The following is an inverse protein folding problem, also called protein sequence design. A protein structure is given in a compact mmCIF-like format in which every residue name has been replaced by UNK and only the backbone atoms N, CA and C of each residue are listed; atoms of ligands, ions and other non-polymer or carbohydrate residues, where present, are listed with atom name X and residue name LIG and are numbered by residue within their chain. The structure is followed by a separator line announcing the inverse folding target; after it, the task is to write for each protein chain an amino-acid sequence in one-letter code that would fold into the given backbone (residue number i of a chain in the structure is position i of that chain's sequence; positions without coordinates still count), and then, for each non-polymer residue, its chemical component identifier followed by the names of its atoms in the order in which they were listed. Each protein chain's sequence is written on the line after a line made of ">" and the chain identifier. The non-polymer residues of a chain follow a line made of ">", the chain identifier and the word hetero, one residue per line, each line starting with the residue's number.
data_IF_184814445564
#
_entry.id   IF_184814445564
#
_cell.length_a   1.000
_cell.length_b   1.000
_cell.length_c   1.000
_cell.angle_alpha   90.00
_cell.angle_beta   90.00
_cell.angle_gamma   90.00
#
_symmetry.space_group_name_H-M   'P 1'
#
loop_
_entity.id
_entity.type
_entity.pdbx_description
1 polymer ?
#
# COMPACT_ATOMS: atom_id res chain seq x y z
N UNK A 1 -3.25 -8.30 -10.10
CA UNK A 1 -2.16 -7.88 -9.06
C UNK A 1 -1.36 -9.26 -8.21
N UNK A 2 -0.35 -8.44 -8.17
CA UNK A 2 0.51 -9.96 -7.40
C UNK A 2 0.43 -10.20 -5.69
N UNK A 3 0.83 -10.92 -5.17
CA UNK A 3 0.91 -10.91 -3.36
C UNK A 3 1.14 -10.17 -2.89
N UNK A 4 2.17 -9.16 -3.56
CA UNK A 4 3.57 -8.03 -2.86
C UNK A 4 1.55 -6.85 -2.25
N UNK A 5 1.57 -6.41 -3.55
CA UNK A 5 0.22 -5.47 -4.13
C UNK A 5 -0.98 -6.17 -3.41
N UNK A 6 -0.78 -7.32 -2.77
CA UNK A 6 -2.06 -7.35 -2.11
C UNK A 6 -1.90 -6.94 -0.68
N UNK A 7 -0.20 -7.48 -0.42
CA UNK A 7 0.10 -7.15 0.89
C UNK A 7 -0.30 -5.43 1.56
N UNK A 8 0.19 -4.79 0.92
CA UNK A 8 0.02 -3.42 0.68
C UNK A 8 -0.92 -2.93 0.94
N UNK A 9 -2.02 -3.20 0.11
CA UNK A 9 -3.40 -2.99 0.12
C UNK A 9 -3.80 -3.67 1.55
N UNK A 10 -3.73 -4.64 1.88
CA UNK A 10 -4.71 -5.23 3.05
C UNK A 10 -4.06 -4.34 4.10
N UNK A 11 -2.61 -4.21 4.16
CA UNK A 11 -1.98 -3.20 5.46
C UNK A 11 -2.38 -1.69 5.44
N UNK A 12 -2.39 -1.43 4.08
CA UNK A 12 -2.96 0.09 4.24
C UNK A 12 -4.23 0.24 4.76
N UNK A 13 -5.19 -0.97 4.27
CA UNK A 13 -7.04 -1.06 4.81
C UNK A 13 -6.59 -0.69 6.15
N UNK A 14 -5.75 -1.46 7.17
CA UNK A 14 -5.94 -1.65 8.18
C UNK A 14 -5.27 -0.26 8.80
N UNK A 15 -4.19 0.24 8.57
CA UNK A 15 -3.52 0.97 9.30
C UNK A 15 -3.72 2.61 8.87
N UNK A 16 -4.60 2.33 7.90
CA UNK A 16 -4.38 4.20 7.35
C UNK A 16 -3.48 4.38 6.40
N UNK A 17 -3.25 5.61 6.30
CA UNK A 17 -1.94 6.46 5.50
C UNK A 17 -0.68 6.19 6.86
N UNK A 18 0.26 5.10 5.93
CA UNK A 18 1.39 4.95 6.42
C UNK A 18 2.73 5.37 5.67
N UNK A 19 3.54 5.45 6.42
CA UNK A 19 5.35 6.08 5.90
C UNK A 19 5.74 4.78 4.86
N UNK A 20 6.25 5.29 3.99
CA UNK A 20 6.81 4.59 3.04
C UNK A 20 8.13 3.23 4.17
N UNK A 21 8.67 3.93 5.39
CA UNK A 21 8.77 2.73 6.18
C UNK A 21 8.03 1.67 6.97
N UNK A 22 7.20 2.24 6.97
CA UNK A 22 6.19 1.17 7.89
C UNK A 22 5.98 -0.03 6.57
N UNK A 23 6.05 0.45 5.36
CA UNK A 23 5.90 -0.33 4.16
C UNK A 23 7.19 -1.30 4.25
N UNK A 24 8.18 -0.79 4.50
CA UNK A 24 9.53 -1.27 4.32
C UNK A 24 9.45 -2.48 5.20
N UNK A 25 9.12 -2.32 5.85
CA UNK A 25 9.45 -3.62 7.03
C UNK A 25 8.79 -4.92 6.77
N UNK A 26 7.65 -4.36 5.48
CA UNK A 26 6.97 -5.86 5.28
C UNK A 26 7.60 -6.77 4.30
N UNK A 27 8.75 -6.59 3.96
CA UNK A 27 9.45 -6.85 2.43
C UNK A 27 10.88 -6.65 3.30
N UNK A 28 11.61 -8.12 2.02
CA UNK A 28 12.76 -8.07 2.40
C UNK A 28 13.50 -7.28 1.17
N UNK A 29 12.81 -7.19 0.12
CA UNK A 29 13.49 -6.49 -0.84
C UNK A 29 13.06 -4.67 -1.29
N UNK A 30 13.49 -3.76 -1.11
CA UNK A 30 13.20 -2.49 -1.67
C UNK A 30 12.73 -2.52 -2.92
N UNK A 31 13.51 -2.74 -3.83
CA UNK A 31 13.01 -2.86 -4.80
C UNK A 31 12.02 -3.14 -5.39
N UNK A 32 11.75 -4.41 -4.97
CA UNK A 32 10.11 -5.23 -4.82
C UNK A 32 9.19 -4.31 -4.55
N UNK A 33 9.39 -3.61 -3.19
CA UNK A 33 8.36 -2.75 -2.60
C UNK A 33 8.47 -0.99 -3.52
N UNK A 34 8.84 -0.96 -4.04
CA UNK A 34 9.19 0.31 -4.81
C UNK A 34 8.41 0.22 -6.19
N UNK A 35 8.95 -1.19 -6.67
CA UNK A 35 7.87 -1.06 -8.00
C UNK A 35 6.63 -1.47 -7.94
N UNK A 36 6.07 -2.22 -6.47
CA UNK A 36 4.61 -2.53 -6.51
C UNK A 36 3.86 -1.06 -5.76
N UNK A 37 4.30 -0.09 -5.69
CA UNK A 37 3.84 1.24 -4.94
C UNK A 37 3.89 1.74 -6.42
N UNK A 38 4.69 2.04 -7.17
CA UNK A 38 4.98 2.35 -8.15
C UNK A 38 3.62 1.91 -9.47
N UNK A 39 3.43 1.00 -9.15
CA UNK A 39 2.41 -0.26 -10.41
C UNK A 39 0.83 -0.04 -9.91
N UNK A 40 0.90 0.49 -8.28
CA UNK A 40 -0.39 0.80 -7.88
C UNK A 40 -1.08 2.23 -7.31
N UNK A 41 0.54 3.13 -8.03
CA UNK A 41 0.11 4.55 -8.12
C UNK A 41 -0.46 4.70 -9.03
N UNK A 42 -0.43 3.50 -10.37
CA UNK A 42 -0.31 3.77 -11.60
C UNK A 42 -1.99 3.58 -11.80
N UNK A 43 -2.39 2.31 -11.13
CA UNK A 43 -3.60 1.75 -11.29
C UNK A 43 -4.64 3.11 -10.20
N UNK A 44 -4.19 3.72 -9.78
CA UNK A 44 -5.29 5.20 -9.16
C UNK A 44 -5.69 4.40 -7.59
N UNK A 45 -4.47 3.05 -7.20
CA UNK A 45 -5.11 2.58 -5.99
C UNK A 45 -5.05 2.90 -4.69
N UNK A 46 -3.68 4.01 -4.81
CA UNK A 46 -2.99 4.34 -4.09
C UNK A 46 -2.44 5.81 -4.19
N UNK A 47 -2.21 6.67 -3.06
CA UNK A 47 -1.75 7.99 -3.51
C UNK A 47 -0.63 8.54 -2.71
N UNK A 48 0.62 9.14 -3.22
CA UNK A 48 1.65 9.62 -2.25
C UNK A 48 1.44 10.81 -1.89
N UNK A 49 2.10 11.63 -0.94
CA UNK A 49 2.14 12.52 -0.23
C UNK A 49 3.14 12.96 0.15
N UNK A 50 4.02 13.80 -0.52
CA UNK A 50 5.47 13.96 0.05
C UNK A 50 5.29 15.43 0.91
N UNK A 51 5.95 15.30 2.38
CA UNK A 51 5.96 16.41 2.81
C UNK A 51 7.64 16.95 2.70
N UNK A 52 7.71 17.39 2.21
CA UNK A 52 8.71 18.59 1.94
C UNK A 52 9.22 19.27 3.13
N UNK A 53 10.04 18.65 4.45
CA UNK A 53 10.67 19.20 6.00
C UNK A 53 11.95 18.55 6.23
N UNK A 54 12.78 18.08 6.89
CA UNK A 54 13.58 17.80 7.22
C UNK A 54 13.62 16.92 8.13
N UNK A 55 13.87 15.25 7.63
CA UNK A 55 13.66 15.17 6.69
C UNK A 55 12.52 14.71 5.49
N UNK A 56 12.57 14.89 4.53
CA UNK A 56 12.01 14.62 3.49
C UNK A 56 10.96 13.12 3.62
N UNK A 57 9.53 12.74 3.47
CA UNK A 57 8.72 12.21 4.52
C UNK A 57 7.81 11.70 2.81
N UNK A 58 7.37 10.58 2.89
CA UNK A 58 6.53 10.36 2.02
C UNK A 58 5.16 8.86 2.97
N UNK A 59 4.18 9.61 2.32
CA UNK A 59 3.49 9.14 3.02
C UNK A 59 2.58 8.57 1.92
N UNK A 60 1.46 7.17 2.46
CA UNK A 60 0.95 6.59 1.15
C UNK A 60 -0.47 6.55 1.76
N UNK A 61 -1.71 6.02 0.89
CA UNK A 61 -2.42 5.86 1.30
C UNK A 61 -3.76 5.53 0.35
N UNK A 62 -4.84 5.01 0.89
CA UNK A 62 -5.47 4.21 0.03
C UNK A 62 -6.37 5.20 -0.72
N UNK A 63 -7.00 5.02 -2.27
CA UNK A 63 -7.69 5.64 -2.75
C UNK A 63 -9.11 5.44 -2.67
N UNK A 64 -10.12 5.69 -2.86
CA UNK A 64 -11.42 5.06 -3.04
C UNK A 64 -11.62 4.09 -3.83
N UNK A 65 -11.03 4.43 -5.06
CA UNK A 65 -11.22 2.83 -5.34
C UNK A 65 -9.96 1.85 -4.63
N UNK A 66 -9.44 2.03 -4.03
CA UNK A 66 -7.87 1.25 -3.85
C UNK A 66 -9.12 0.87 -2.35
N UNK A 67 -9.47 1.61 -1.69
CA UNK A 67 -9.98 1.18 -0.16
C UNK A 67 -11.48 -0.22 -0.78
N UNK A 68 -12.19 0.25 -1.71
CA UNK A 68 -13.17 -0.79 -2.50
C UNK A 68 -12.47 -2.20 -2.73
N UNK A 69 -11.60 -2.35 -3.40
CA UNK A 69 -10.47 -3.33 -4.05
C UNK A 69 -9.47 -4.18 -2.16
N UNK A 70 -9.61 -3.31 -1.64
CA UNK A 70 -9.05 -3.85 -0.23
C UNK A 70 -9.40 -4.77 0.58
N UNK A 71 -10.88 -4.15 0.57
CA UNK A 71 -11.73 -4.31 1.30
C UNK A 71 -12.34 -6.19 0.64
N UNK A 72 -12.80 -6.00 -0.36
CA UNK A 72 -13.13 -7.35 -1.40
C UNK A 72 -11.80 -8.41 -1.73
N UNK A 73 -10.71 -7.80 -1.19
CA UNK A 73 -9.65 -8.62 -0.89
C UNK A 73 -9.57 -9.29 0.37
N UNK A 74 -9.72 -8.93 1.51
CA UNK A 74 -10.17 -8.59 2.80
C UNK A 74 -11.26 -9.53 3.22
N UNK A 75 -12.60 -9.39 2.50
CA UNK A 75 -13.31 -10.16 2.53
C UNK A 75 -13.09 -11.90 1.99
N UNK A 76 -12.62 -12.00 0.79
CA UNK A 76 -11.92 -13.22 0.08
C UNK A 76 -10.96 -14.31 1.47
N UNK A 77 -10.01 -12.83 1.96
CA UNK A 77 -8.47 -13.77 2.65
C UNK A 77 -9.81 -14.35 4.01
N UNK A 78 -10.87 -13.61 4.51
CA UNK A 78 -11.22 -14.10 5.45
C UNK A 78 -12.39 -15.49 5.22
N UNK A 79 -13.08 -15.56 4.21
CA UNK A 79 -13.53 -17.17 3.93
C UNK A 79 -12.60 -17.62 3.26
N UNK A 80 -10.95 -17.71 3.29
CA UNK A 80 -10.61 -18.79 3.20
C UNK A 80 -9.68 -19.19 3.95
N UNK A 81 -9.91 -18.21 5.84
CA UNK A 81 -9.08 -18.47 6.65
C UNK A 81 -10.02 -19.60 7.40
#
# INVERSE_FOLDING_TARGET
>A
LGMPSVKILLFMLEKGEVRYTDLADLFTSRGTLSLNLKDLEEEKLIQRRVVASKPIQAYYSLTEKGKEIAKRMNEIKKTLS
#
